data_IF_919615428092
#
_entry.id   IF_919615428092
#
_cell.length_a   1.000
_cell.length_b   1.000
_cell.length_c   1.000
_cell.angle_alpha   90.00
_cell.angle_beta   90.00
_cell.angle_gamma   90.00
#
_symmetry.space_group_name_H-M   'P 1'
#
loop_
_entity.id
_entity.type
_entity.pdbx_description
1 polymer ?
#
# COMPACT_ATOMS: atom_id res chain seq x y z
N UNK A 1 -23.08 0.33 -28.10
CA UNK A 1 -23.49 0.85 -26.76
C UNK A 1 -22.37 0.20 -25.62
N UNK A 2 -21.94 0.87 -24.75
CA UNK A 2 -20.90 0.08 -23.62
C UNK A 2 -21.61 0.40 -22.57
N UNK A 3 -21.76 -0.56 -22.02
CA UNK A 3 -22.82 -0.68 -20.57
C UNK A 3 -21.86 -0.92 -19.68
N UNK A 4 -20.63 -0.58 -19.45
CA UNK A 4 -19.67 -0.46 -18.33
C UNK A 4 -18.58 0.54 -18.55
N UNK A 5 -18.26 1.09 -17.86
CA UNK A 5 -17.18 1.80 -17.71
C UNK A 5 -15.83 1.75 -17.27
N UNK A 6 -15.43 1.11 -16.41
CA UNK A 6 -14.34 0.68 -15.51
C UNK A 6 -13.88 -0.73 -15.22
N UNK A 7 -13.33 -1.15 -15.58
CA UNK A 7 -12.73 -2.75 -14.97
C UNK A 7 -11.57 -2.83 -13.90
N UNK A 8 -11.89 -3.43 -12.76
CA UNK A 8 -11.00 -2.97 -11.77
C UNK A 8 -10.75 -4.64 -11.72
N UNK A 9 -8.89 -4.91 -11.11
CA UNK A 9 -8.44 -6.12 -11.22
C UNK A 9 -7.67 -6.17 -9.57
N UNK A 10 -8.03 -6.97 -8.90
CA UNK A 10 -7.08 -7.10 -7.78
C UNK A 10 -6.00 -8.23 -8.43
N UNK A 11 -4.42 -7.51 -8.42
CA UNK A 11 -3.27 -8.67 -8.55
C UNK A 11 -2.74 -8.84 -7.19
N UNK A 12 -2.75 -10.23 -7.24
CA UNK A 12 -1.51 -11.18 -6.94
C UNK A 12 -0.57 -10.60 -6.11
N UNK A 13 0.12 -10.13 -5.24
CA UNK A 13 1.85 -10.08 -4.95
C UNK A 13 2.16 -10.92 -4.61
N UNK A 14 3.42 -11.16 -3.80
CA UNK A 14 4.22 -11.76 -3.06
C UNK A 14 3.46 -11.04 -1.85
N UNK A 15 4.14 -11.95 -0.52
CA UNK A 15 3.94 -10.84 0.82
C UNK A 15 5.35 -10.49 0.45
N UNK A 16 5.10 -8.73 1.03
CA UNK A 16 5.81 -7.99 0.78
C UNK A 16 6.24 -7.54 2.49
N UNK A 17 7.94 -6.93 2.16
CA UNK A 17 8.67 -7.35 3.22
C UNK A 17 9.54 -5.73 3.59
N UNK A 18 9.78 -5.58 4.38
CA UNK A 18 10.63 -4.32 4.95
C UNK A 18 12.55 -4.39 4.04
N UNK A 19 12.06 -3.32 3.03
CA UNK A 19 13.41 -2.92 2.30
C UNK A 19 13.66 -3.73 0.87
N UNK A 20 12.21 -4.49 0.65
CA UNK A 20 12.00 -5.44 -0.62
C UNK A 20 11.29 -4.03 -1.91
N UNK A 21 12.13 -4.07 -2.88
CA UNK A 21 12.06 -3.32 -4.37
C UNK A 21 10.36 -3.54 -4.51
N UNK A 22 9.58 -2.48 -4.27
CA UNK A 22 8.38 -2.39 -4.59
C UNK A 22 8.05 -2.74 -5.79
N UNK A 23 8.68 -1.05 -6.61
CA UNK A 23 8.81 -0.95 -7.80
C UNK A 23 8.43 -2.15 -8.21
N UNK A 24 9.57 -2.88 -8.39
CA UNK A 24 9.80 -4.33 -9.22
C UNK A 24 9.11 -5.19 -9.05
N UNK A 25 8.99 -5.18 -7.96
CA UNK A 25 7.54 -6.61 -7.27
C UNK A 25 6.16 -6.17 -7.97
N UNK A 26 5.81 -4.75 -8.38
CA UNK A 26 4.36 -4.39 -8.60
C UNK A 26 4.57 -4.63 -9.92
N UNK A 27 5.62 -4.14 -10.66
CA UNK A 27 5.66 -4.48 -12.16
C UNK A 27 5.59 -5.73 -12.75
N UNK A 28 6.62 -7.02 -11.96
CA UNK A 28 6.24 -8.22 -12.30
C UNK A 28 4.81 -8.69 -11.82
N UNK A 29 4.62 -8.25 -10.63
CA UNK A 29 3.10 -8.95 -10.70
C UNK A 29 2.26 -8.26 -11.46
N UNK A 30 2.63 -7.67 -11.87
CA UNK A 30 0.96 -6.78 -13.29
C UNK A 30 1.63 -7.78 -14.38
N UNK A 31 2.76 -7.61 -15.07
CA UNK A 31 3.31 -8.48 -16.16
C UNK A 31 2.60 -10.38 -16.52
N UNK A 32 2.95 -10.51 -15.19
CA UNK A 32 2.72 -12.04 -14.80
C UNK A 32 1.09 -12.05 -14.94
N UNK A 33 0.62 -11.17 -14.08
CA UNK A 33 -1.08 -11.22 -13.69
C UNK A 33 -1.71 -11.09 -15.76
N UNK A 34 -1.08 -10.15 -16.47
CA UNK A 34 -1.11 -9.30 -18.06
C UNK A 34 -1.24 -11.20 -18.72
N UNK A 35 -0.52 -11.50 -18.83
CA UNK A 35 0.07 -13.32 -19.35
C UNK A 35 -0.79 -13.75 -19.06
N UNK A 36 -1.20 -14.46 -17.39
CA UNK A 36 -2.07 -15.31 -17.17
C UNK A 36 -3.67 -15.28 -17.39
N UNK A 37 -3.96 -13.73 -17.06
CA UNK A 37 -5.57 -13.68 -17.37
C UNK A 37 -6.04 -12.89 -18.49
N UNK A 38 -5.01 -12.80 -19.25
CA UNK A 38 -5.02 -12.68 -21.17
C UNK A 38 -5.55 -11.29 -21.08
N UNK A 39 -5.04 -10.46 -20.31
CA UNK A 39 -5.73 -9.15 -20.19
C UNK A 39 -4.86 -8.10 -21.30
N UNK A 40 -4.90 -6.62 -21.71
CA UNK A 40 -3.70 -5.86 -21.90
C UNK A 40 -3.81 -4.78 -21.49
N UNK A 41 -3.04 -3.80 -21.14
CA UNK A 41 -2.61 -2.45 -20.28
C UNK A 41 -2.59 -1.57 -21.53
N UNK A 42 -3.77 -0.99 -20.90
CA UNK A 42 -4.02 0.68 -22.00
C UNK A 42 -3.62 2.01 -21.50
N UNK A 43 -3.23 2.72 -22.45
CA UNK A 43 -2.63 4.54 -22.12
C UNK A 43 -3.80 4.95 -21.00
N UNK A 44 -3.14 5.45 -20.20
CA UNK A 44 -3.46 5.62 -18.67
C UNK A 44 -4.24 4.94 -18.05
N UNK A 45 -4.30 3.37 -17.92
CA UNK A 45 -4.62 2.45 -17.02
C UNK A 45 -4.19 3.26 -15.74
N UNK A 46 -4.73 2.86 -14.39
CA UNK A 46 -4.38 3.47 -13.25
C UNK A 46 -4.18 1.93 -12.15
N UNK A 47 -2.31 2.11 -11.88
CA UNK A 47 -1.75 1.10 -10.49
C UNK A 47 -2.28 1.85 -9.31
N UNK A 48 -2.70 0.96 -8.57
CA UNK A 48 -3.11 1.97 -6.86
C UNK A 48 -2.52 0.46 -6.09
N UNK A 49 -1.68 1.25 -5.44
CA UNK A 49 -0.91 0.10 -4.19
C UNK A 49 -1.82 1.02 -2.72
N UNK A 50 -1.66 0.35 -1.80
CA UNK A 50 -1.99 0.86 -0.60
C UNK A 50 -0.92 1.00 0.30
N UNK A 51 -1.38 2.49 0.52
CA UNK A 51 -0.37 2.93 1.86
C UNK A 51 0.15 1.48 3.02
N UNK A 52 -0.38 0.94 3.61
CA UNK A 52 0.40 0.03 4.40
C UNK A 52 1.56 -0.96 3.69
N UNK A 53 1.36 -0.78 2.45
CA UNK A 53 2.48 -1.75 1.68
C UNK A 53 3.80 -1.25 1.31
N UNK A 54 3.58 0.40 1.49
CA UNK A 54 4.86 1.17 1.11
C UNK A 54 5.36 1.33 2.44
N UNK A 55 4.58 1.49 3.25
CA UNK A 55 4.55 1.73 4.85
C UNK A 55 5.71 0.33 4.87
N UNK A 56 5.23 -0.84 4.89
CA UNK A 56 6.01 -1.72 5.23
C UNK A 56 7.38 -2.11 4.14
N UNK A 57 7.77 -1.75 2.85
CA UNK A 57 8.69 -1.65 2.15
C UNK A 57 9.37 -0.86 2.50
N UNK A 58 9.20 0.56 3.16
CA UNK A 58 10.21 1.74 3.52
C UNK A 58 10.43 1.41 5.06
N UNK A 59 10.18 0.36 5.47
CA UNK A 59 10.07 0.25 7.20
C UNK A 59 9.94 1.25 7.93
N UNK A 60 8.87 1.68 7.56
CA UNK A 60 7.84 2.99 8.21
C UNK A 60 7.17 2.58 9.28
N UNK A 61 7.46 2.18 10.58
CA UNK A 61 7.25 1.73 11.38
C UNK A 61 7.62 2.62 12.98
N UNK A 62 6.32 2.72 13.79
CA UNK A 62 7.09 3.46 15.30
C UNK A 62 6.80 2.11 16.28
N UNK A 63 7.33 1.55 17.58
CA UNK A 63 6.62 1.03 18.14
C UNK A 63 5.86 1.39 19.16
N UNK A 64 4.78 0.77 19.98
CA UNK A 64 4.07 1.15 20.77
C UNK A 64 4.70 2.38 21.76
N UNK A 65 5.66 1.85 22.19
CA UNK A 65 6.58 2.72 23.25
C UNK A 65 7.32 4.25 22.69
N UNK A 66 7.56 4.20 21.38
CA UNK A 66 7.92 5.59 20.70
C UNK A 66 6.59 6.18 20.86
N UNK A 67 5.42 5.65 20.83
CA UNK A 67 4.35 6.43 20.62
C UNK A 67 3.57 6.85 22.01
N UNK A 68 3.67 6.08 23.25
CA UNK A 68 3.59 6.51 24.47
C UNK A 68 4.57 7.52 24.78
N UNK A 69 5.94 7.42 24.61
CA UNK A 69 6.79 8.35 25.00
C UNK A 69 6.37 9.66 24.32
N UNK A 70 6.36 9.74 23.08
CA UNK A 70 5.43 11.20 22.30
C UNK A 70 4.43 11.55 22.28
N UNK A 71 3.44 11.15 23.29
CA UNK A 71 2.26 11.04 23.71
C UNK A 71 2.96 11.72 24.94
N UNK A 72 3.52 11.37 25.99
CA UNK A 72 4.23 11.89 27.55
C UNK A 72 4.48 13.35 26.93
N UNK A 73 5.21 13.45 25.92
CA UNK A 73 6.28 14.69 26.04
C UNK A 73 5.16 15.96 25.13
N UNK A 74 4.49 15.12 24.19
CA UNK A 74 2.97 16.16 23.93
C UNK A 74 1.75 16.49 24.43
N UNK A 75 1.68 15.82 25.90
CA UNK A 75 0.24 15.99 26.36
C UNK A 75 0.67 15.69 27.86
N UNK A 76 1.50 16.90 28.72
CA UNK A 76 1.94 16.30 29.69
C UNK A 76 1.31 16.37 30.99
N UNK A 77 -0.04 16.44 30.50
CA UNK A 77 -1.91 16.79 31.58
C UNK A 77 -2.04 15.56 31.96
N UNK A 78 -1.49 14.28 31.65
CA UNK A 78 -2.10 12.60 31.62
C UNK A 78 -2.89 12.44 31.07
N UNK A 79 -4.17 13.69 30.91
CA UNK A 79 -5.65 13.16 30.29
C UNK A 79 -5.69 14.23 28.88
N UNK A 80 -6.09 13.64 27.84
CA UNK A 80 -6.46 13.86 26.36
C UNK A 80 -8.07 13.94 26.08
N UNK A 81 -8.36 15.00 26.38
CA UNK A 81 -9.78 15.39 25.25
C UNK A 81 -9.57 15.17 23.41
N UNK A 82 -10.57 13.80 23.33
CA UNK A 82 -10.71 13.73 21.81
C UNK A 82 -12.40 13.99 21.57
N UNK A 83 -12.27 14.89 20.37
CA UNK A 83 -13.63 15.50 19.85
C UNK A 83 -14.40 14.58 18.76
#
# INVERSE_FOLDING_TARGET
MRCVGTVVRGIRTPIIKENDDLVTIVVDSLMAAKESEGFEFRDKDIVAITEAVVGISEGNYVTVDDVAEDLQKKFPSKNIGVT
#
